data_IF_052869196194
#
_entry.id   IF_052869196194
#
_cell.length_a   1.000
_cell.length_b   1.000
_cell.length_c   1.000
_cell.angle_alpha   90.00
_cell.angle_beta   90.00
_cell.angle_gamma   90.00
#
_symmetry.space_group_name_H-M   'P 1'
#
loop_
_entity.id
_entity.type
_entity.pdbx_description
1 polymer ?
#
# COMPACT_ATOMS: atom_id res chain seq x y z
N UNK A 1 -54.87 -25.00 -18.54
CA UNK A 1 -54.61 -25.59 -19.36
C UNK A 1 -53.55 -25.57 -19.57
N UNK A 2 -52.11 -26.06 -19.30
CA UNK A 2 -50.50 -25.66 -19.21
C UNK A 2 -50.39 -25.01 -20.76
N UNK A 3 -49.68 -23.78 -21.36
CA UNK A 3 -48.06 -23.97 -21.65
C UNK A 3 -47.35 -22.82 -21.15
N UNK A 4 -46.64 -22.92 -20.17
CA UNK A 4 -45.52 -23.26 -20.49
C UNK A 4 -44.31 -21.80 -20.82
N UNK A 5 -43.47 -21.68 -19.36
CA UNK A 5 -42.49 -20.78 -19.24
C UNK A 5 -41.05 -20.49 -19.96
N UNK A 6 -40.61 -20.56 -21.06
CA UNK A 6 -39.65 -20.38 -21.69
C UNK A 6 -39.01 -19.22 -22.64
N UNK A 7 -39.87 -18.44 -22.88
CA UNK A 7 -39.60 -17.37 -23.99
C UNK A 7 -39.73 -16.35 -23.58
N UNK A 8 -38.58 -15.48 -22.90
CA UNK A 8 -38.27 -14.31 -22.96
C UNK A 8 -36.85 -14.06 -22.00
N UNK A 9 -35.78 -14.52 -22.29
CA UNK A 9 -34.86 -14.19 -22.53
C UNK A 9 -33.63 -14.11 -23.66
N UNK A 10 -33.82 -13.54 -24.37
CA UNK A 10 -32.90 -13.24 -25.67
C UNK A 10 -32.96 -11.44 -25.92
N UNK A 11 -32.76 -10.52 -25.19
CA UNK A 11 -31.92 -9.99 -25.93
C UNK A 11 -31.25 -8.72 -25.01
N UNK A 12 -30.34 -9.08 -24.02
CA UNK A 12 -28.91 -8.46 -23.75
C UNK A 12 -28.08 -9.30 -23.73
N UNK A 13 -27.01 -8.62 -24.58
CA UNK A 13 -25.66 -9.39 -24.78
C UNK A 13 -24.74 -8.44 -23.79
N UNK A 14 -24.59 -9.44 -22.41
CA UNK A 14 -23.73 -9.28 -21.78
C UNK A 14 -22.00 -10.01 -22.35
N UNK A 15 -20.93 -9.58 -22.92
CA UNK A 15 -19.93 -10.03 -22.81
C UNK A 15 -18.99 -10.29 -21.73
N UNK A 16 -19.18 -11.35 -20.93
CA UNK A 16 -18.48 -11.66 -19.91
C UNK A 16 -17.14 -12.41 -20.44
N UNK A 17 -16.29 -11.90 -20.15
CA UNK A 17 -14.24 -12.33 -20.68
C UNK A 17 -14.47 -13.86 -20.07
N UNK A 18 -13.10 -14.53 -20.65
CA UNK A 18 -13.19 -15.74 -20.42
C UNK A 18 -12.73 -16.47 -18.99
N UNK A 19 -13.86 -17.32 -18.53
CA UNK A 19 -13.46 -18.08 -17.49
C UNK A 19 -11.84 -19.02 -17.88
N UNK A 20 -11.04 -19.15 -17.41
CA UNK A 20 -9.80 -20.00 -17.62
C UNK A 20 -10.39 -21.01 -17.03
N UNK A 21 -10.71 -22.39 -17.32
CA UNK A 21 -11.26 -23.65 -16.96
C UNK A 21 -9.89 -24.63 -16.68
N UNK A 22 -9.52 -24.47 -15.99
CA UNK A 22 -8.80 -25.81 -15.61
C UNK A 22 -8.97 -27.16 -15.66
N UNK A 23 -8.92 -28.05 -16.65
CA UNK A 23 -8.77 -29.22 -17.10
C UNK A 23 -8.49 -30.54 -16.23
N UNK A 24 -8.96 -31.20 -15.10
CA UNK A 24 -8.67 -31.91 -14.34
C UNK A 24 -7.84 -33.15 -15.30
N UNK A 25 -6.87 -33.16 -15.29
CA UNK A 25 -5.69 -34.79 -15.48
C UNK A 25 -5.69 -35.78 -14.33
N UNK A 26 -6.74 -36.39 -14.42
CA UNK A 26 -6.45 -37.63 -13.58
C UNK A 26 -5.34 -38.31 -13.96
N UNK A 27 -4.44 -38.41 -13.38
CA UNK A 27 -3.48 -39.32 -13.17
C UNK A 27 -3.52 -40.54 -11.87
N UNK A 28 -4.22 -41.92 -12.31
CA UNK A 28 -3.94 -42.84 -11.57
C UNK A 28 -2.42 -43.16 -10.55
N UNK A 29 -2.61 -43.33 -9.55
CA UNK A 29 -1.24 -43.86 -8.93
C UNK A 29 -1.41 -44.49 -7.93
N UNK A 30 -1.33 -45.95 -7.59
CA UNK A 30 -1.81 -46.64 -7.14
C UNK A 30 -1.81 -46.64 -5.63
N UNK A 31 -2.87 -47.34 -5.22
CA UNK A 31 -3.07 -47.53 -3.72
C UNK A 31 -2.15 -48.67 -3.06
N UNK A 32 -1.60 -47.86 -1.63
CA UNK A 32 -1.13 -48.91 -1.03
C UNK A 32 -1.97 -49.76 0.30
N UNK A 33 -1.89 -51.08 0.23
CA UNK A 33 -2.49 -51.78 1.15
C UNK A 33 -2.57 -51.40 2.81
N UNK A 34 -3.92 -51.68 2.43
CA UNK A 34 -4.65 -51.46 4.40
C UNK A 34 -3.22 -52.57 5.19
N UNK A 35 -2.21 -51.55 5.73
CA UNK A 35 -1.56 -52.27 7.35
C UNK A 35 -2.50 -51.60 8.35
N UNK A 36 -2.76 -52.42 9.67
CA UNK A 36 -3.26 -51.91 10.90
C UNK A 36 -1.80 -51.18 11.47
N UNK A 37 -1.72 -49.75 11.52
CA UNK A 37 -1.31 -49.07 12.59
C UNK A 37 -2.05 -47.80 13.32
N UNK A 38 -1.93 -47.87 14.78
CA UNK A 38 -2.60 -47.45 15.64
C UNK A 38 -2.54 -45.83 15.13
N UNK A 39 -3.61 -45.38 15.72
CA UNK A 39 -3.80 -43.81 15.45
C UNK A 39 -3.34 -43.04 16.00
N UNK A 40 -2.18 -42.30 15.96
CA UNK A 40 -1.46 -40.88 16.13
C UNK A 40 -2.72 -40.08 16.28
N UNK A 41 -2.93 -39.83 17.17
CA UNK A 41 -3.75 -38.49 17.53
C UNK A 41 -2.90 -37.28 17.08
N UNK A 42 -2.98 -36.93 15.79
CA UNK A 42 -2.25 -35.21 15.34
C UNK A 42 -2.43 -34.30 16.59
N UNK A 43 -1.69 -33.76 17.00
CA UNK A 43 -1.33 -32.79 17.86
C UNK A 43 -2.18 -31.19 17.06
N UNK A 44 -3.43 -31.13 17.65
CA UNK A 44 -3.54 -30.15 16.44
C UNK A 44 -3.16 -28.55 17.02
N UNK A 45 -2.41 -28.01 15.99
CA UNK A 45 -1.80 -26.43 16.50
C UNK A 45 -3.22 -25.55 16.35
N UNK A 46 -3.60 -25.12 17.38
CA UNK A 46 -4.63 -24.02 17.14
C UNK A 46 -3.84 -22.48 16.62
N UNK A 47 -5.05 -22.53 15.66
CA UNK A 47 -4.79 -20.71 15.21
C UNK A 47 -4.78 -19.75 16.03
N UNK A 48 -4.12 -19.44 16.40
CA UNK A 48 -3.80 -18.40 17.59
C UNK A 48 -2.37 -17.48 16.96
N UNK A 49 -2.71 -15.94 17.49
CA UNK A 49 -1.14 -15.07 17.70
C UNK A 49 0.20 -15.78 17.91
N UNK A 50 1.40 -14.99 17.85
CA UNK A 50 2.28 -15.84 17.92
C UNK A 50 2.93 -15.42 19.03
N UNK A 51 2.10 -14.38 19.93
CA UNK A 51 1.94 -13.92 21.55
C UNK A 51 1.31 -15.24 22.54
N UNK A 52 0.42 -15.57 21.63
CA UNK A 52 -0.29 -16.88 22.20
C UNK A 52 -0.75 -18.37 21.79
N UNK A 53 0.37 -18.40 20.35
CA UNK A 53 0.49 -19.88 20.14
C UNK A 53 1.22 -20.93 21.01
N UNK A 54 0.35 -21.46 21.38
CA UNK A 54 1.47 -22.94 21.73
C UNK A 54 1.68 -24.40 20.66
N UNK A 55 3.10 -23.89 20.45
CA UNK A 55 3.77 -25.05 19.43
C UNK A 55 4.23 -26.52 20.06
N UNK A 56 3.81 -27.62 19.93
CA UNK A 56 4.54 -29.03 20.04
C UNK A 56 5.91 -29.08 19.81
N UNK A 57 6.77 -29.48 20.53
CA UNK A 57 7.92 -29.79 20.57
C UNK A 57 8.68 -30.34 19.27
N UNK A 58 7.77 -31.50 18.83
CA UNK A 58 7.71 -32.13 17.46
C UNK A 58 7.69 -30.86 16.18
N UNK A 59 7.37 -29.75 16.56
CA UNK A 59 7.01 -28.85 15.64
C UNK A 59 7.61 -27.38 15.81
N UNK A 60 8.45 -26.86 17.12
CA UNK A 60 8.95 -25.77 17.94
C UNK A 60 9.96 -25.22 16.51
N UNK A 61 10.99 -26.62 15.98
CA UNK A 61 11.94 -25.98 14.95
C UNK A 61 13.26 -26.50 15.99
N UNK A 62 13.46 -26.62 16.77
CA UNK A 62 14.96 -27.06 17.29
C UNK A 62 15.27 -28.28 16.76
N UNK A 63 14.81 -28.79 16.08
CA UNK A 63 15.99 -30.40 15.35
C UNK A 63 15.28 -29.83 13.75
N UNK A 64 14.98 -28.93 13.13
CA UNK A 64 14.89 -28.13 11.76
C UNK A 64 15.35 -29.00 10.79
N UNK A 65 14.91 -29.35 9.77
CA UNK A 65 15.67 -29.90 8.73
C UNK A 65 16.92 -28.42 8.12
N UNK A 66 16.86 -27.47 8.02
CA UNK A 66 17.85 -26.07 7.29
C UNK A 66 18.38 -25.76 8.75
N UNK A 67 18.16 -26.07 10.07
CA UNK A 67 18.83 -25.93 11.08
C UNK A 67 20.53 -25.21 11.02
N UNK A 68 20.87 -24.51 10.92
CA UNK A 68 22.57 -24.30 10.81
C UNK A 68 23.09 -24.89 12.07
N UNK A 69 24.25 -24.91 11.85
CA UNK A 69 25.40 -25.51 13.47
C UNK A 69 25.41 -24.46 14.08
N UNK A 70 24.90 -25.04 15.47
CA UNK A 70 24.35 -24.23 16.45
C UNK A 70 25.71 -23.29 17.24
N UNK A 71 26.88 -23.57 16.82
CA UNK A 71 28.07 -23.15 16.86
C UNK A 71 27.94 -21.33 16.08
N UNK A 72 27.31 -21.38 15.40
CA UNK A 72 27.15 -20.30 14.50
C UNK A 72 26.15 -19.36 14.57
N UNK A 73 25.45 -19.69 16.04
CA UNK A 73 24.19 -19.22 16.57
C UNK A 73 24.52 -17.81 16.87
N UNK A 74 23.84 -16.30 16.45
CA UNK A 74 24.15 -14.98 16.64
C UNK A 74 23.15 -14.32 17.32
N UNK A 75 21.82 -15.60 17.77
CA UNK A 75 20.99 -14.68 18.68
C UNK A 75 20.63 -15.83 19.35
N UNK A 76 19.41 -15.86 20.36
CA UNK A 76 19.23 -16.24 21.58
C UNK A 76 17.98 -16.97 21.71
N UNK A 77 17.72 -18.19 20.68
CA UNK A 77 16.77 -18.76 20.40
C UNK A 77 17.04 -20.10 19.93
N UNK A 78 16.53 -20.73 20.88
CA UNK A 78 16.67 -22.57 20.28
C UNK A 78 15.24 -22.94 19.48
N UNK A 79 14.32 -22.15 19.50
CA UNK A 79 13.02 -23.16 18.73
C UNK A 79 12.88 -21.90 17.93
N UNK A 80 12.00 -22.10 16.65
CA UNK A 80 11.42 -20.87 15.50
C UNK A 80 10.63 -19.73 16.22
N UNK A 81 9.97 -20.00 16.95
CA UNK A 81 9.37 -18.84 18.17
C UNK A 81 9.81 -17.71 18.37
N UNK A 82 11.18 -18.20 19.17
CA UNK A 82 12.22 -17.34 19.81
C UNK A 82 13.04 -16.81 18.54
N UNK A 83 13.34 -17.23 17.58
CA UNK A 83 14.03 -16.85 16.51
C UNK A 83 13.31 -15.60 15.63
N UNK A 84 12.28 -15.94 15.58
CA UNK A 84 10.95 -14.99 14.88
C UNK A 84 10.63 -13.69 16.16
N UNK A 85 10.99 -13.99 17.53
CA UNK A 85 10.75 -12.77 18.38
C UNK A 85 11.94 -11.78 18.35
N UNK A 86 13.39 -12.77 17.97
CA UNK A 86 14.75 -11.89 17.97
C UNK A 86 14.78 -10.97 16.87
N UNK A 87 13.76 -11.37 15.47
CA UNK A 87 13.88 -10.49 14.33
C UNK A 87 12.77 -9.28 14.64
N UNK A 88 11.87 -9.75 15.16
CA UNK A 88 10.48 -8.47 15.50
C UNK A 88 11.47 -7.86 16.47
N UNK A 89 12.06 -7.63 17.29
CA UNK A 89 12.80 -6.60 18.19
C UNK A 89 13.47 -5.41 17.35
N UNK A 90 14.14 -5.90 16.23
CA UNK A 90 15.30 -5.18 15.41
C UNK A 90 13.70 -3.94 15.13
N UNK A 91 12.79 -4.01 15.59
CA UNK A 91 11.58 -2.94 14.71
C UNK A 91 10.69 -2.28 15.78
N UNK A 92 11.20 -2.32 17.29
CA UNK A 92 10.62 -1.59 18.50
C UNK A 92 10.84 -0.62 18.46
N UNK A 93 11.42 0.30 17.48
CA UNK A 93 11.19 1.85 17.11
C UNK A 93 10.25 2.27 15.97
N UNK A 94 9.81 0.92 15.39
CA UNK A 94 9.28 1.15 14.47
C UNK A 94 7.81 0.39 14.36
N UNK A 95 6.73 1.10 14.76
CA UNK A 95 6.10 0.37 15.14
C UNK A 95 4.45 0.11 14.40
N UNK A 96 4.85 0.66 12.89
CA UNK A 96 4.23 0.23 11.65
C UNK A 96 4.68 -0.60 11.11
N UNK A 97 5.97 -0.97 10.97
CA UNK A 97 6.65 -1.60 10.42
C UNK A 97 6.89 -3.04 11.23
N UNK A 98 7.03 -3.14 12.58
CA UNK A 98 6.51 -4.32 13.52
C UNK A 98 5.65 -5.03 13.08
N UNK A 99 4.15 -3.90 13.48
CA UNK A 99 3.43 -4.44 12.54
C UNK A 99 3.05 -5.59 11.55
N UNK A 100 3.90 -4.99 10.76
CA UNK A 100 3.39 -5.69 9.32
C UNK A 100 4.51 -7.14 9.31
N UNK A 101 5.44 -6.76 9.63
CA UNK A 101 6.69 -8.46 9.82
C UNK A 101 6.19 -8.88 10.75
N UNK A 102 5.04 -8.85 12.13
CA UNK A 102 4.83 -9.96 13.41
C UNK A 102 3.42 -10.51 12.19
N UNK A 103 2.52 -9.64 11.48
CA UNK A 103 1.46 -10.35 10.78
C UNK A 103 1.74 -11.43 9.97
N UNK A 104 2.68 -10.91 8.80
CA UNK A 104 3.34 -11.62 7.61
C UNK A 104 4.18 -12.78 8.25
N UNK A 105 4.89 -12.71 9.39
CA UNK A 105 5.87 -13.92 10.16
C UNK A 105 4.94 -15.28 10.82
N UNK A 106 4.10 -14.62 11.49
CA UNK A 106 2.63 -15.23 11.90
C UNK A 106 2.42 -16.05 10.88
N UNK A 107 1.70 -15.55 10.17
CA UNK A 107 0.89 -16.24 9.06
C UNK A 107 2.33 -17.19 8.49
N UNK A 108 2.99 -17.00 8.11
CA UNK A 108 3.96 -17.92 7.74
C UNK A 108 3.96 -19.37 8.71
N UNK A 109 4.68 -18.74 9.78
CA UNK A 109 4.47 -19.99 10.72
C UNK A 109 3.20 -20.98 10.93
N UNK A 110 1.74 -20.29 11.46
CA UNK A 110 0.65 -20.71 11.16
C UNK A 110 0.56 -21.97 10.19
N UNK A 111 0.68 -20.94 9.10
CA UNK A 111 0.82 -21.94 7.71
C UNK A 111 1.69 -23.29 7.81
N UNK A 112 2.96 -23.52 7.96
CA UNK A 112 4.32 -24.15 8.18
C UNK A 112 3.41 -25.26 8.97
N UNK A 113 2.95 -24.99 10.03
CA UNK A 113 2.58 -25.84 11.19
C UNK A 113 1.21 -26.57 11.03
N UNK A 114 0.59 -25.62 10.43
CA UNK A 114 -0.97 -26.65 9.83
C UNK A 114 -1.23 -27.34 8.65
N UNK A 115 -1.05 -26.60 7.49
CA UNK A 115 -0.95 -26.73 6.54
C UNK A 115 0.26 -27.51 6.19
N UNK A 116 1.61 -27.82 6.43
CA UNK A 116 2.89 -28.57 6.11
C UNK A 116 3.09 -29.63 7.37
N UNK A 117 2.43 -29.46 8.75
CA UNK A 117 3.13 -30.13 9.29
C UNK A 117 4.47 -30.16 9.88
N UNK A 118 4.98 -29.35 9.32
CA UNK A 118 6.64 -28.75 9.58
C UNK A 118 7.02 -27.38 10.15
N UNK A 119 7.92 -27.30 11.21
CA UNK A 119 8.41 -26.29 11.87
C UNK A 119 8.98 -25.20 10.29
N UNK A 120 9.38 -24.02 10.93
CA UNK A 120 9.21 -22.97 10.24
C UNK A 120 10.96 -23.15 9.72
N UNK A 121 11.65 -23.73 10.36
CA UNK A 121 13.16 -24.26 10.27
C UNK A 121 13.19 -25.08 9.22
N UNK A 122 12.59 -25.94 8.90
CA UNK A 122 12.09 -27.35 8.07
C UNK A 122 11.39 -26.84 6.73
N UNK A 123 10.98 -25.69 6.18
CA UNK A 123 10.32 -24.85 5.03
C UNK A 123 11.37 -25.01 4.15
N UNK A 124 11.17 -25.78 2.83
CA UNK A 124 11.93 -25.79 1.55
C UNK A 124 11.17 -24.89 0.35
N UNK A 125 12.22 -24.97 -0.24
CA UNK A 125 11.34 -24.48 -1.36
C UNK A 125 10.15 -24.25 -2.43
N UNK A 126 10.24 -25.99 -2.03
CA UNK A 126 8.34 -26.29 -2.89
C UNK A 126 7.60 -25.68 -2.12
N UNK A 127 7.79 -25.79 -0.43
CA UNK A 127 6.77 -25.25 0.86
C UNK A 127 6.58 -23.86 0.68
N UNK A 128 7.45 -23.23 -0.17
CA UNK A 128 7.36 -21.93 -0.18
C UNK A 128 6.55 -21.45 -1.39
N UNK A 129 6.78 -21.83 -2.16
CA UNK A 129 5.96 -22.49 -3.88
C UNK A 129 4.62 -22.21 -3.33
N UNK A 130 3.86 -23.32 -2.56
CA UNK A 130 2.72 -23.98 -2.02
C UNK A 130 2.29 -22.68 -1.09
N UNK A 131 2.86 -21.70 -0.29
CA UNK A 131 2.18 -20.90 0.36
C UNK A 131 2.43 -20.09 -0.31
N UNK A 132 2.98 -19.42 -1.40
CA UNK A 132 2.55 -18.71 -2.59
C UNK A 132 0.89 -18.39 -3.02
N UNK A 133 0.56 -19.84 -3.25
CA UNK A 133 -0.55 -20.07 -4.00
C UNK A 133 -2.25 -19.78 -3.44
N UNK A 134 -1.20 -20.54 -1.86
CA UNK A 134 -2.09 -20.50 -0.59
C UNK A 134 -2.63 -18.72 0.01
N UNK A 135 -1.85 -17.44 -0.53
CA UNK A 135 -1.68 -16.12 -0.12
C UNK A 135 -2.88 -15.53 -0.93
N UNK A 136 -2.98 -16.20 -2.24
CA UNK A 136 -4.33 -15.96 -2.99
C UNK A 136 -4.94 -16.50 -2.97
N UNK A 137 -5.60 -17.62 -2.16
CA UNK A 137 -6.29 -18.60 -1.80
C UNK A 137 -6.46 -19.78 -0.46
N UNK A 138 -6.31 -18.81 0.43
CA UNK A 138 -6.17 -19.26 2.04
C UNK A 138 -7.46 -20.84 2.36
N UNK A 139 -7.28 -21.96 2.09
CA UNK A 139 -8.26 -22.69 2.06
C UNK A 139 -7.60 -23.40 3.11
N UNK A 140 -9.22 -24.21 4.03
CA UNK A 140 -10.63 -24.08 4.40
C UNK A 140 -10.75 -22.75 4.48
N UNK A 141 -11.62 -21.56 3.94
CA UNK A 141 -11.09 -20.20 4.09
C UNK A 141 -12.16 -20.02 5.58
N UNK A 142 -12.97 -20.66 5.66
CA UNK A 142 -13.81 -20.97 7.11
C UNK A 142 -12.76 -20.88 8.74
N UNK A 143 -11.27 -21.48 8.04
CA UNK A 143 -10.08 -21.75 9.33
C UNK A 143 -9.14 -20.59 9.27
N UNK A 144 -8.56 -20.21 7.84
CA UNK A 144 -8.13 -19.13 7.69
C UNK A 144 -8.61 -17.47 7.52
N UNK A 145 -9.63 -17.26 7.44
CA UNK A 145 -10.59 -15.97 6.58
C UNK A 145 -11.49 -15.89 7.80
N UNK A 146 -11.14 -14.77 8.42
CA UNK A 146 -12.62 -14.02 8.97
C UNK A 146 -12.84 -12.35 9.20
N UNK A 147 -13.70 -12.08 10.21
CA UNK A 147 -13.87 -10.65 9.88
C UNK A 147 -12.74 -9.86 10.77
N UNK A 148 -12.34 -8.80 10.76
CA UNK A 148 -11.33 -7.94 12.00
C UNK A 148 -11.65 -7.83 13.08
N UNK A 149 -11.25 -9.09 14.09
CA UNK A 149 -11.28 -9.25 15.10
C UNK A 149 -10.26 -8.91 16.23
N UNK A 150 -10.41 -8.52 17.22
CA UNK A 150 -9.05 -8.28 18.45
C UNK A 150 -8.65 -9.84 18.27
N UNK A 151 -7.09 -9.39 18.43
CA UNK A 151 -6.01 -10.68 18.02
C UNK A 151 -6.01 -11.71 19.37
N UNK A 152 -6.66 -10.79 20.78
CA UNK A 152 -6.43 -12.23 21.57
C UNK A 152 -7.72 -13.10 21.51
N UNK A 153 -8.46 -12.83 20.85
CA UNK A 153 -9.79 -13.71 20.73
C UNK A 153 -9.54 -15.00 20.53
N UNK A 154 -10.67 -15.72 20.65
CA UNK A 154 -10.21 -16.95 20.10
C UNK A 154 -11.29 -17.49 18.66
N UNK A 155 -12.09 -16.44 17.96
CA UNK A 155 -12.59 -15.96 17.53
C UNK A 155 -11.92 -15.57 16.01
N UNK A 156 -10.19 -15.03 16.63
CA UNK A 156 -9.03 -14.43 15.78
C UNK A 156 -9.13 -15.02 14.55
N UNK A 157 -9.06 -14.69 13.28
CA UNK A 157 -8.20 -15.31 11.89
C UNK A 157 -7.00 -14.52 11.48
N UNK A 158 -5.66 -14.92 10.57
CA UNK A 158 -4.88 -14.30 10.19
C UNK A 158 -5.66 -13.95 9.06
N UNK A 159 -6.30 -14.11 8.28
CA UNK A 159 -6.89 -13.19 7.20
C UNK A 159 -8.40 -12.87 6.87
N UNK A 160 -8.35 -11.75 6.52
CA UNK A 160 -9.49 -11.23 6.20
C UNK A 160 -10.47 -11.98 5.30
N UNK A 161 -9.11 -12.46 3.98
CA UNK A 161 -9.92 -13.26 2.80
C UNK A 161 -8.53 -13.15 1.96
N UNK A 162 -8.83 -13.59 0.96
CA UNK A 162 -7.75 -13.69 -0.36
C UNK A 162 -6.51 -12.16 -0.34
N UNK A 163 -5.44 -12.52 -0.96
CA UNK A 163 -4.80 -11.96 -0.93
C UNK A 163 -4.67 -11.02 -2.43
N UNK A 164 -4.72 -9.63 -2.10
CA UNK A 164 -4.36 -9.08 -3.74
C UNK A 164 -2.53 -9.65 -4.33
N UNK A 165 -2.54 -9.10 -5.17
CA UNK A 165 -1.05 -9.46 -5.87
C UNK A 165 -0.33 -8.35 -5.22
N UNK A 166 -0.52 -7.31 -5.21
CA UNK A 166 0.26 -5.89 -4.28
C UNK A 166 0.31 -6.45 -2.88
N UNK A 167 -0.21 -7.36 -2.04
CA UNK A 167 -0.37 -7.72 -0.54
C UNK A 167 0.64 -9.03 -0.72
N UNK A 168 0.44 -9.83 -1.70
CA UNK A 168 0.85 -11.12 -1.85
C UNK A 168 3.09 -10.51 -1.80
N UNK A 169 3.13 -9.46 -2.74
CA UNK A 169 4.52 -9.48 -2.96
C UNK A 169 4.96 -8.34 -1.95
N UNK A 170 4.52 -7.89 -1.01
CA UNK A 170 4.33 -7.51 0.20
C UNK A 170 5.01 -8.24 1.63
N UNK A 171 3.98 -8.84 1.25
CA UNK A 171 3.97 -10.60 2.63
C UNK A 171 5.42 -11.51 1.89
N UNK A 172 5.71 -11.62 0.83
CA UNK A 172 7.13 -12.31 0.86
C UNK A 172 8.00 -11.45 0.92
N UNK A 173 7.84 -10.08 0.51
CA UNK A 173 9.41 -9.04 1.12
C UNK A 173 9.61 -9.18 2.26
N UNK A 174 8.31 -9.31 2.98
CA UNK A 174 8.50 -9.28 5.05
C UNK A 174 8.97 -10.52 4.91
N UNK A 175 8.61 -11.38 4.39
CA UNK A 175 9.15 -12.64 4.96
C UNK A 175 10.49 -13.44 4.23
N UNK A 176 10.95 -12.98 3.08
CA UNK A 176 12.34 -12.88 2.80
C UNK A 176 13.41 -12.31 3.47
N UNK A 177 13.12 -10.89 4.22
CA UNK A 177 14.16 -9.84 5.18
C UNK A 177 13.58 -10.98 6.44
N UNK A 178 12.70 -11.57 6.81
CA UNK A 178 12.83 -13.04 8.05
C UNK A 178 13.97 -14.11 7.93
N UNK A 179 13.31 -14.75 6.71
CA UNK A 179 14.77 -15.53 5.95
C UNK A 179 15.89 -14.97 6.14
N UNK A 180 16.42 -14.19 5.53
CA UNK A 180 17.43 -13.29 5.71
C UNK A 180 18.19 -13.53 6.86
N UNK A 181 17.52 -12.63 7.69
CA UNK A 181 17.81 -12.27 9.28
C UNK A 181 17.96 -13.65 9.62
N UNK A 182 17.04 -14.71 9.66
CA UNK A 182 17.54 -16.03 10.01
C UNK A 182 18.94 -16.92 10.13
N UNK A 183 19.49 -16.66 8.39
CA UNK A 183 20.10 -17.18 7.89
C UNK A 183 21.49 -16.55 8.17
N UNK A 184 21.32 -15.01 8.07
CA UNK A 184 22.51 -14.16 8.65
C UNK A 184 23.20 -14.11 10.41
N UNK A 185 21.96 -14.46 10.91
CA UNK A 185 22.35 -14.65 12.65
C UNK A 185 22.93 -16.49 12.60
N UNK A 186 22.65 -17.39 11.63
CA UNK A 186 23.09 -18.34 11.63
C UNK A 186 22.16 -19.44 12.28
N UNK A 187 20.88 -18.85 12.35
CA UNK A 187 19.59 -20.07 12.96
C UNK A 187 19.24 -20.88 11.64
N UNK A 188 19.33 -20.36 10.45
CA UNK A 188 19.20 -21.06 9.25
C UNK A 188 20.44 -21.53 8.39
N UNK A 189 20.58 -22.66 8.32
CA UNK A 189 21.76 -22.96 7.02
C UNK A 189 21.53 -22.11 5.76
N UNK A 190 20.83 -21.85 5.53
CA UNK A 190 20.32 -21.12 4.01
C UNK A 190 19.16 -20.80 3.82
N UNK A 191 18.86 -19.52 2.98
CA UNK A 191 17.15 -19.22 2.57
C UNK A 191 16.92 -19.82 1.59
N UNK A 192 15.49 -20.47 1.80
CA UNK A 192 15.24 -21.37 0.65
C UNK A 192 14.45 -20.38 -0.43
N UNK A 193 14.08 -18.86 0.13
CA UNK A 193 13.72 -17.92 -0.77
C UNK A 193 14.72 -17.39 -1.90
N UNK A 194 16.02 -17.46 -1.46
CA UNK A 194 17.01 -17.47 -2.76
C UNK A 194 17.35 -18.07 -3.81
N UNK A 195 16.47 -19.40 -3.67
CA UNK A 195 16.21 -20.28 -4.97
C UNK A 195 15.38 -19.76 -5.81
N UNK A 196 14.41 -19.13 -5.37
CA UNK A 196 12.99 -18.85 -6.39
C UNK A 196 13.61 -17.52 -7.23
N UNK A 197 14.43 -17.81 -7.72
CA UNK A 197 15.06 -16.79 -8.79
C UNK A 197 14.32 -17.19 -10.09
N UNK A 198 13.84 -16.33 -10.81
CA UNK A 198 13.46 -16.13 -11.94
C UNK A 198 11.97 -16.94 -12.82
N UNK A 199 10.92 -16.85 -11.93
CA UNK A 199 9.74 -17.40 -12.33
C UNK A 199 8.65 -15.86 -12.17
N UNK A 200 9.19 -14.96 -11.89
CA UNK A 200 8.72 -13.53 -11.54
C UNK A 200 8.80 -12.71 -13.00
N UNK A 201 9.63 -12.41 -13.69
CA UNK A 201 10.48 -12.60 -14.75
C UNK A 201 9.66 -12.84 -16.18
N UNK A 202 9.28 -14.52 -15.76
CA UNK A 202 8.71 -15.71 -16.70
C UNK A 202 7.24 -15.48 -16.22
N UNK A 203 6.56 -15.64 -15.59
CA UNK A 203 5.07 -15.44 -15.38
C UNK A 203 4.22 -14.35 -15.88
N UNK A 204 4.91 -13.32 -15.69
CA UNK A 204 4.88 -11.68 -16.41
C UNK A 204 5.06 -11.90 -17.68
N UNK A 205 5.98 -12.40 -18.17
CA UNK A 205 6.23 -12.76 -20.01
C UNK A 205 5.43 -13.93 -20.75
N UNK A 206 4.98 -15.05 -19.55
CA UNK A 206 4.06 -16.43 -20.36
C UNK A 206 2.68 -15.84 -19.86
N UNK A 207 2.21 -15.37 -18.62
CA UNK A 207 0.67 -14.88 -18.86
C UNK A 207 0.45 -13.65 -19.74
N UNK A 208 1.70 -12.82 -20.51
CA UNK A 208 1.61 -12.13 -22.19
C UNK A 208 2.16 -13.42 -22.95
N UNK A 209 1.15 -14.06 -23.25
CA UNK A 209 1.14 -14.57 -24.55
C UNK A 209 1.72 -13.82 -25.47
N UNK A 210 2.46 -14.44 -26.43
CA UNK A 210 2.95 -13.72 -27.87
C UNK A 210 2.05 -12.97 -28.42
N UNK A 211 2.69 -11.92 -29.42
CA UNK A 211 2.36 -10.75 -29.28
C UNK A 211 1.19 -10.53 -30.81
N UNK A 212 -0.33 -10.50 -29.48
CA UNK A 212 -1.37 -9.71 -30.77
C UNK A 212 -1.53 -8.76 -29.79
N UNK A 213 -1.14 -7.69 -30.54
CA UNK A 213 -1.53 -6.14 -30.04
C UNK A 213 -2.42 -5.58 -29.12
N UNK A 214 -2.14 -5.47 -28.09
CA UNK A 214 -2.82 -4.49 -27.16
C UNK A 214 -1.59 -4.56 -26.05
N UNK A 215 -1.06 -3.31 -26.08
CA UNK A 215 0.28 -2.91 -25.29
C UNK A 215 -0.82 -3.16 -23.49
N UNK A 216 -0.22 -4.23 -22.85
CA UNK A 216 -0.89 -4.03 -21.44
C UNK A 216 -0.64 -2.80 -20.55
N UNK A 217 -1.12 -1.70 -20.23
CA UNK A 217 -1.54 -0.81 -19.57
C UNK A 217 -0.65 -0.41 -18.19
N UNK A 218 0.67 -1.72 -17.87
CA UNK A 218 0.81 -1.67 -16.45
C UNK A 218 1.63 -0.85 -15.81
N UNK A 219 2.74 -0.44 -17.12
CA UNK A 219 4.24 0.17 -16.68
C UNK A 219 3.45 2.16 -16.87
N UNK A 220 2.67 2.44 -17.59
CA UNK A 220 1.74 3.45 -17.56
C UNK A 220 1.54 3.88 -16.64
N UNK A 221 0.39 2.65 -15.64
CA UNK A 221 -0.31 2.98 -14.81
C UNK A 221 0.17 3.38 -13.13
N UNK A 222 1.62 3.30 -13.21
CA UNK A 222 2.12 4.22 -12.00
C UNK A 222 2.26 5.30 -11.63
N UNK A 223 2.27 6.13 -13.25
CA UNK A 223 2.43 7.75 -13.23
C UNK A 223 1.16 8.41 -13.12
N UNK A 224 0.11 7.40 -13.91
CA UNK A 224 -1.33 8.50 -13.58
C UNK A 224 -1.85 8.61 -12.15
N UNK A 225 -1.00 8.44 -11.30
CA UNK A 225 -1.69 8.78 -9.52
C UNK A 225 -1.41 10.29 -9.19
N UNK A 226 -1.61 11.22 -10.36
CA UNK A 226 -1.70 12.43 -10.17
C UNK A 226 -3.03 12.99 -10.09
N UNK A 227 -3.96 14.10 -10.09
CA UNK A 227 -4.42 14.78 -10.17
C UNK A 227 -4.21 16.32 -11.67
N UNK A 228 -4.90 15.97 -12.55
CA UNK A 228 -4.55 17.40 -13.82
C UNK A 228 -5.15 18.51 -12.83
N UNK A 229 -5.01 19.10 -14.09
CA UNK A 229 -5.76 20.75 -13.47
C UNK A 229 -6.95 20.75 -13.42
N UNK A 230 -7.39 20.30 -13.89
CA UNK A 230 -8.94 20.37 -14.12
C UNK A 230 -9.56 19.55 -12.93
N UNK A 231 -9.24 18.31 -12.46
CA UNK A 231 -9.60 17.75 -11.41
C UNK A 231 -9.24 18.25 -9.96
N UNK A 232 -7.96 18.95 -10.39
CA UNK A 232 -7.41 19.70 -9.00
C UNK A 232 -8.18 21.11 -8.54
N UNK A 233 -8.80 22.03 -9.72
CA UNK A 233 -9.43 22.96 -9.31
C UNK A 233 -11.02 22.63 -9.25
N UNK A 234 -11.59 21.28 -9.69
CA UNK A 234 -12.83 21.13 -8.63
C UNK A 234 -12.10 20.55 -7.36
N UNK A 235 -10.95 19.75 -7.05
CA UNK A 235 -10.66 19.64 -5.59
C UNK A 235 -10.85 21.36 -4.86
N UNK A 236 -10.07 22.41 -4.76
CA UNK A 236 -10.25 23.20 -4.91
C UNK A 236 -11.37 23.91 -4.64
N UNK A 237 -12.63 24.05 -5.19
CA UNK A 237 -13.86 24.32 -6.01
C UNK A 237 -14.48 23.76 -4.81
N UNK A 238 -14.41 22.40 -4.92
CA UNK A 238 -14.43 21.57 -3.32
C UNK A 238 -14.82 21.60 -2.34
N UNK A 239 -13.48 23.02 -2.03
CA UNK A 239 -12.89 22.66 -0.29
C UNK A 239 -13.70 23.96 -0.15
N UNK A 240 -13.63 24.56 -1.28
CA UNK A 240 -14.58 26.70 -0.85
C UNK A 240 -15.82 26.43 -0.68
N UNK A 241 -16.73 25.36 -1.34
CA UNK A 241 -18.07 25.20 -1.38
C UNK A 241 -18.46 24.30 -0.19
N UNK A 242 -17.19 24.16 0.82
CA UNK A 242 -17.93 23.36 2.53
C UNK A 242 -18.13 24.27 2.71
N UNK A 243 -19.62 23.71 3.61
CA UNK A 243 -20.48 24.95 4.21
C UNK A 243 -19.58 25.56 5.58
N UNK A 244 -20.25 26.45 6.30
CA UNK A 244 -19.39 27.40 6.95
C UNK A 244 -20.67 28.10 8.13
N UNK A 245 -22.09 27.51 8.26
CA UNK A 245 -23.10 27.96 9.23
C UNK A 245 -22.88 27.82 10.34
N UNK A 246 -21.85 26.82 11.28
CA UNK A 246 -21.42 26.93 12.48
C UNK A 246 -20.22 26.50 12.59
N UNK A 247 -19.58 26.77 14.20
CA UNK A 247 -18.23 26.74 14.05
C UNK A 247 -17.49 25.30 14.14
N UNK A 248 -18.13 24.25 14.19
CA UNK A 248 -17.48 23.03 13.71
C UNK A 248 -17.90 22.84 11.94
N UNK A 249 -18.25 23.37 11.39
CA UNK A 249 -18.27 23.18 9.81
C UNK A 249 -17.08 24.37 9.33
N UNK A 250 -17.03 25.58 10.11
CA UNK A 250 -15.72 26.38 9.76
C UNK A 250 -14.45 26.15 10.20
N UNK A 251 -14.48 24.81 11.13
CA UNK A 251 -13.43 24.49 11.63
C UNK A 251 -13.13 23.16 10.19
N UNK A 252 -13.76 22.60 10.30
CA UNK A 252 -13.52 21.30 9.17
C UNK A 252 -13.42 22.57 7.78
N UNK A 253 -13.91 23.18 7.30
CA UNK A 253 -12.99 24.00 5.86
C UNK A 253 -11.77 24.52 6.44
N UNK A 254 -11.47 25.05 7.52
CA UNK A 254 -10.15 25.41 7.93
C UNK A 254 -9.37 24.87 7.79
N UNK A 255 -9.15 23.31 8.26
CA UNK A 255 -8.90 22.45 7.99
C UNK A 255 -8.62 21.61 6.59
N UNK A 256 -9.78 21.49 6.07
CA UNK A 256 -9.62 21.29 4.84
C UNK A 256 -8.92 22.06 3.99
N UNK A 257 -8.56 23.31 4.08
CA UNK A 257 -8.60 24.41 2.90
C UNK A 257 -7.26 24.18 3.41
N UNK A 258 -6.67 24.11 4.10
CA UNK A 258 -5.13 23.57 4.98
C UNK A 258 -4.28 23.05 4.63
N UNK A 259 -4.77 21.37 4.35
CA UNK A 259 -4.68 20.58 4.08
C UNK A 259 -4.36 21.05 2.65
N UNK A 260 -5.32 21.27 1.81
CA UNK A 260 -5.04 21.57 0.64
C UNK A 260 -3.66 22.03 -0.07
N UNK A 261 -3.70 23.57 0.58
CA UNK A 261 -2.52 24.32 0.85
C UNK A 261 -1.18 23.79 0.99
N UNK A 262 -1.28 22.73 2.06
CA UNK A 262 0.40 21.94 2.67
C UNK A 262 0.22 20.73 1.37
N UNK A 263 -0.92 20.19 0.98
CA UNK A 263 -0.54 18.87 -0.07
C UNK A 263 0.32 19.77 -1.83
N UNK A 264 -0.40 20.19 -2.12
CA UNK A 264 0.12 21.48 -3.37
C UNK A 264 1.44 22.19 -3.13
N UNK A 265 1.60 23.08 -1.67
CA UNK A 265 2.91 23.30 -2.08
C UNK A 265 4.54 22.93 -1.14
N UNK A 266 4.07 21.53 -0.68
CA UNK A 266 4.58 20.99 0.14
C UNK A 266 5.18 19.66 -0.29
N UNK A 267 4.12 18.85 -0.91
CA UNK A 267 3.78 17.59 -1.19
C UNK A 267 4.58 16.82 -0.30
N UNK A 268 3.80 16.69 1.30
CA UNK A 268 4.13 15.66 2.10
C UNK A 268 3.79 14.36 1.91
N UNK A 269 4.77 13.10 2.39
CA UNK A 269 3.67 12.11 3.02
C UNK A 269 2.95 12.11 4.48
N UNK A 270 1.73 11.67 4.32
CA UNK A 270 0.62 11.78 5.05
C UNK A 270 1.57 11.52 6.52
N UNK A 271 2.20 10.33 6.80
CA UNK A 271 2.85 9.79 8.10
C UNK A 271 3.90 11.42 8.73
N UNK A 272 4.50 12.29 7.45
CA UNK A 272 5.56 13.81 8.01
C UNK A 272 4.39 14.93 8.62
N UNK A 273 3.07 14.79 8.24
CA UNK A 273 2.01 15.56 8.86
C UNK A 273 1.43 15.28 10.49
N UNK A 274 1.21 13.88 10.26
CA UNK A 274 0.94 13.17 11.35
C UNK A 274 2.25 13.35 13.03
N UNK A 275 3.31 13.07 12.03
CA UNK A 275 4.67 13.44 13.12
C UNK A 275 4.66 14.48 13.16
N UNK A 276 5.22 15.76 12.75
CA UNK A 276 5.30 17.18 12.72
C UNK A 276 4.42 18.24 13.69
N UNK A 277 5.68 18.93 14.21
CA UNK A 277 5.07 20.08 15.05
C UNK A 277 4.81 21.60 14.12
N UNK A 278 4.26 22.56 14.74
CA UNK A 278 4.26 23.78 14.04
C UNK A 278 5.81 24.55 14.27
N UNK A 279 6.61 23.96 15.27
CA UNK A 279 7.95 24.28 14.95
C UNK A 279 8.78 23.72 14.31
N UNK A 280 7.67 22.77 13.18
CA UNK A 280 8.98 22.51 12.30
C UNK A 280 9.08 23.57 10.93
N UNK A 281 8.18 24.55 10.98
CA UNK A 281 7.95 25.67 10.04
C UNK A 281 8.96 26.48 10.86
N UNK A 282 10.21 27.02 10.08
CA UNK A 282 11.31 27.94 10.66
C UNK A 282 11.99 28.93 9.81
N UNK A 283 11.92 30.57 9.97
CA UNK A 283 12.01 31.43 9.56
C UNK A 283 13.81 31.17 10.01
N UNK A 284 14.73 31.12 9.07
CA UNK A 284 16.32 30.83 8.51
C UNK A 284 17.20 32.03 7.84
N UNK A 285 17.13 33.20 8.18
CA UNK A 285 18.05 34.07 7.39
C UNK A 285 16.71 34.68 6.32
N UNK A 286 15.58 35.58 6.97
CA UNK A 286 14.30 36.09 5.97
C UNK A 286 13.90 34.98 4.93
N UNK A 287 14.18 33.77 5.55
CA UNK A 287 13.56 32.42 4.22
C UNK A 287 12.94 31.66 5.69
N UNK A 288 11.91 31.31 4.78
CA UNK A 288 11.21 29.98 5.53
C UNK A 288 11.27 28.45 4.82
N UNK A 289 11.05 27.64 6.17
CA UNK A 289 11.61 26.01 5.52
C UNK A 289 11.01 25.41 6.25
N UNK A 290 10.63 24.32 5.99
CA UNK A 290 10.09 23.12 6.64
C UNK A 290 10.81 21.85 6.90
N UNK A 291 11.15 21.83 8.20
CA UNK A 291 12.39 20.75 8.89
C UNK A 291 11.02 19.45 8.71
N UNK A 292 11.74 19.12 8.06
CA UNK A 292 10.85 17.35 8.01
C UNK A 292 11.99 16.53 8.11
N UNK A 293 11.61 15.12 9.27
CA UNK A 293 12.28 13.84 9.00
C UNK A 293 11.32 12.59 8.37
N UNK A 294 11.82 12.24 7.50
CA UNK A 294 11.67 11.33 6.42
C UNK A 294 11.31 9.69 7.09
N UNK A 295 11.23 8.53 6.92
CA UNK A 295 11.39 7.66 6.63
C UNK A 295 12.85 7.44 6.98
N UNK A 296 12.92 6.47 8.05
CA UNK A 296 14.51 6.13 8.50
C UNK A 296 15.48 7.06 9.45
N UNK A 297 14.66 8.39 9.96
CA UNK A 297 15.12 9.70 10.63
C UNK A 297 16.00 10.75 9.43
N UNK A 298 15.97 10.61 8.33
CA UNK A 298 16.73 11.15 7.60
C UNK A 298 16.03 12.49 7.55
N UNK A 299 16.73 13.72 8.11
CA UNK A 299 16.59 15.30 8.10
C UNK A 299 16.66 15.46 6.62
N UNK A 300 15.63 16.81 6.43
CA UNK A 300 15.33 17.72 5.03
C UNK A 300 14.83 19.08 5.57
N UNK A 301 15.21 19.28 4.61
CA UNK A 301 14.39 20.89 4.91
C UNK A 301 13.74 21.36 3.07
N UNK A 302 12.48 21.89 3.10
CA UNK A 302 11.75 22.25 2.43
C UNK A 302 11.62 23.84 2.85
N UNK A 303 11.31 24.21 1.27
CA UNK A 303 11.46 26.03 1.20
C UNK A 303 10.13 26.25 1.26
N UNK A 304 9.68 27.55 1.75
CA UNK A 304 7.87 27.72 1.61
C UNK A 304 8.26 29.18 1.03
N UNK A 305 7.11 29.01 -0.07
CA UNK A 305 6.82 30.31 -0.58
C UNK A 305 5.90 30.98 -0.03
N UNK A 306 5.79 32.45 -0.08
CA UNK A 306 4.63 33.16 0.50
C UNK A 306 3.50 32.80 0.94
N UNK A 307 3.00 32.19 -0.52
CA UNK A 307 1.48 32.09 -0.40
C UNK A 307 1.21 30.84 0.72
N UNK A 308 2.26 29.87 1.09
CA UNK A 308 2.27 29.02 1.73
C UNK A 308 2.68 29.04 3.59
N UNK A 309 3.07 30.74 3.25
CA UNK A 309 3.26 31.03 4.77
C UNK A 309 1.77 31.83 4.78
N UNK A 310 1.44 31.98 4.06
CA UNK A 310 -0.33 32.92 4.28
C UNK A 310 -0.82 31.99 4.52
N UNK A 311 -0.94 30.65 4.08
CA UNK A 311 -2.04 29.64 4.08
C UNK A 311 -1.51 28.75 5.64
N UNK A 312 -0.58 29.03 6.19
CA UNK A 312 0.27 28.81 7.53
C UNK A 312 0.00 29.79 8.34
N UNK A 313 -0.51 31.09 8.58
CA UNK A 313 -0.71 32.23 9.33
C UNK A 313 -2.07 32.08 9.43
N UNK A 314 -3.04 31.89 7.99
CA UNK A 314 -4.21 31.98 8.48
C UNK A 314 -4.65 30.33 9.34
N UNK A 315 -4.25 29.19 8.92
CA UNK A 315 -4.65 28.37 9.69
C UNK A 315 -4.39 28.34 11.06
N UNK A 316 -3.18 29.08 12.02
CA UNK A 316 -2.57 29.07 12.97
C UNK A 316 -3.69 30.29 13.78
N UNK A 317 -4.35 31.20 12.99
CA UNK A 317 -4.76 32.45 13.57
C UNK A 317 -6.18 31.47 13.90
N UNK A 318 -6.46 30.27 12.85
CA UNK A 318 -8.17 30.04 12.95
C UNK A 318 -7.86 29.35 14.63
N UNK A 319 -6.86 28.61 14.93
CA UNK A 319 -6.29 27.88 16.23
C UNK A 319 -6.47 28.59 16.86
N UNK A 320 -6.80 29.97 17.15
CA UNK A 320 -5.97 30.81 18.65
C UNK A 320 -4.81 31.20 19.01
N UNK A 321 -3.70 30.68 17.32
CA UNK A 321 -1.98 31.02 18.04
C UNK A 321 -1.78 32.09 17.02
N UNK A 322 -0.36 32.14 17.64
CA UNK A 322 0.43 33.52 17.07
C UNK A 322 0.55 33.28 15.81
N UNK A 323 0.04 34.30 14.66
CA UNK A 323 0.41 34.11 13.50
C UNK A 323 1.91 33.32 12.86
N UNK A 324 3.05 33.36 13.35
CA UNK A 324 3.71 32.48 13.13
C UNK A 324 4.60 31.52 14.25
N UNK A 325 4.71 30.50 14.03
CA UNK A 325 5.03 29.30 14.98
C UNK A 325 6.46 29.95 15.76
N UNK A 326 6.62 29.93 17.06
CA UNK A 326 7.97 29.91 18.01
C UNK A 326 8.71 28.49 18.07
N UNK A 327 9.61 28.81 17.90
CA UNK A 327 10.61 26.72 18.14
C UNK A 327 10.50 25.92 19.09
N UNK A 328 9.29 26.65 20.34
CA UNK A 328 9.04 26.02 21.43
C UNK A 328 7.23 25.66 21.04
N UNK A 329 6.94 26.15 19.89
CA UNK A 329 5.42 25.75 19.75
C UNK A 329 4.98 23.82 19.00
N UNK A 330 5.21 23.00 20.20
CA UNK A 330 4.80 21.59 19.92
C UNK A 330 3.45 21.57 19.65
N UNK A 331 3.02 22.14 19.07
CA UNK A 331 1.12 22.27 18.14
C UNK A 331 1.27 21.36 17.32
N UNK A 332 0.45 20.20 17.13
CA UNK A 332 0.39 19.59 15.57
C UNK A 332 0.29 20.17 14.36
N UNK A 333 0.56 19.98 13.46
CA UNK A 333 0.14 20.77 11.90
C UNK A 333 -0.98 20.67 11.71
N UNK A 334 -1.71 19.03 11.94
CA UNK A 334 -2.89 19.01 11.65
C UNK A 334 -3.86 18.36 12.85
N UNK A 335 -4.76 19.51 13.61
CA UNK A 335 -5.51 18.94 14.80
C UNK A 335 -6.32 18.14 14.65
N UNK A 336 -6.84 17.26 15.31
CA UNK A 336 -8.61 17.19 15.42
C UNK A 336 -9.37 18.19 16.17
N UNK A 337 -10.41 18.02 15.66
CA UNK A 337 -11.46 19.00 16.07
C UNK A 337 -12.13 18.87 17.27
N UNK A 338 -11.91 17.55 17.57
CA UNK A 338 -12.32 16.93 19.11
C UNK A 338 -11.52 17.71 20.35
N UNK A 339 -10.21 17.42 20.30
CA UNK A 339 -9.27 17.62 21.22
C UNK A 339 -7.90 17.89 21.04
N UNK A 340 -7.82 18.50 19.89
CA UNK A 340 -6.77 19.47 19.31
C UNK A 340 -5.29 18.46 18.91
N UNK A 341 -5.24 17.24 19.13
CA UNK A 341 -4.64 16.32 19.15
C UNK A 341 -4.20 15.84 17.99
N UNK A 342 -3.05 15.11 17.13
CA UNK A 342 -2.53 15.05 15.76
C UNK A 342 -3.24 14.31 15.24
N UNK A 343 -3.89 14.94 14.05
CA UNK A 343 -4.57 14.05 13.49
C UNK A 343 -4.10 12.82 12.49
N UNK A 344 -4.36 11.65 12.46
CA UNK A 344 -3.55 10.06 12.16
C UNK A 344 -3.33 10.20 10.58
N UNK A 345 -2.58 9.95 9.86
CA UNK A 345 -2.85 9.13 8.35
C UNK A 345 -3.58 8.96 8.16
N UNK A 346 -4.63 7.82 8.77
CA UNK A 346 -6.02 7.28 8.24
C UNK A 346 -7.06 8.49 8.59
N UNK A 347 -7.51 9.34 9.53
CA UNK A 347 -7.55 10.46 9.31
C UNK A 347 -7.63 11.30 8.39
N UNK A 348 -6.58 11.51 8.04
CA UNK A 348 -6.44 12.42 6.58
C UNK A 348 -6.91 11.67 5.52
N UNK A 349 -6.84 10.49 5.58
CA UNK A 349 -6.90 9.76 4.19
C UNK A 349 -8.41 9.91 4.12
N UNK A 350 -9.08 9.71 5.23
CA UNK A 350 -10.90 9.64 4.96
C UNK A 350 -11.40 11.13 4.77
N UNK A 351 -10.93 12.50 5.62
CA UNK A 351 -11.24 13.86 5.02
C UNK A 351 -10.68 13.90 3.33
N UNK A 352 -9.42 13.59 3.03
CA UNK A 352 -9.32 13.88 1.50
C UNK A 352 -10.07 12.81 0.62
N UNK A 353 -10.65 11.81 0.98
CA UNK A 353 -11.42 10.78 0.83
C UNK A 353 -12.59 11.92 -0.15
N UNK A 354 -13.04 11.94 1.24
CA UNK A 354 -14.67 13.21 1.61
C UNK A 354 -14.37 14.10 0.53
N UNK A 355 -13.20 15.21 0.23
CA UNK A 355 -13.23 16.15 -0.94
C UNK A 355 -13.32 15.65 -2.14
N UNK A 356 -12.40 14.51 -2.42
CA UNK A 356 -12.28 13.80 -3.92
C UNK A 356 -13.58 13.47 -3.99
N UNK A 357 -14.23 12.70 -3.23
CA UNK A 357 -15.73 12.61 -3.72
C UNK A 357 -16.53 13.74 -3.91
N UNK A 358 -16.38 14.69 -3.45
CA UNK A 358 -17.24 15.62 -3.66
C UNK A 358 -16.85 16.47 -4.82
N UNK A 359 -15.63 16.81 -5.09
CA UNK A 359 -15.00 17.39 -6.21
C UNK A 359 -15.52 16.44 -7.27
N UNK A 360 -15.42 15.14 -7.37
CA UNK A 360 -15.98 14.21 -8.76
C UNK A 360 -17.20 14.80 -9.15
N UNK A 361 -18.14 14.95 -7.87
CA UNK A 361 -19.71 15.47 -8.37
C UNK A 361 -19.65 17.15 -8.93
N UNK A 362 -18.64 17.27 -8.68
CA UNK A 362 -18.21 19.13 -9.30
C UNK A 362 -18.30 19.09 -10.51
N UNK A 363 -17.31 17.99 -11.75
CA UNK A 363 -17.01 17.86 -12.92
C UNK A 363 -18.69 17.41 -13.44
N UNK A 364 -18.54 18.11 -14.95
CA UNK A 364 -18.90 17.70 -16.17
C UNK A 364 -19.76 16.35 -16.11
N UNK A 365 -21.00 16.08 -16.32
CA UNK A 365 -21.72 14.30 -16.33
C UNK A 365 -20.21 13.68 -17.43
N UNK A 366 -20.10 14.02 -18.75
CA UNK A 366 -19.37 13.68 -19.15
C UNK A 366 -17.47 13.14 -18.84
N UNK A 367 -17.28 13.50 -17.85
CA UNK A 367 -16.23 13.32 -17.23
C UNK A 367 -15.88 12.12 -16.92
N UNK A 368 -16.70 11.13 -16.96
CA UNK A 368 -16.29 9.83 -16.43
C UNK A 368 -15.29 9.55 -15.78
N UNK A 369 -13.74 9.30 -16.62
CA UNK A 369 -12.62 8.67 -16.08
C UNK A 369 -11.98 9.75 -14.70
N UNK A 370 -12.16 10.96 -15.06
CA UNK A 370 -11.64 11.55 -14.10
C UNK A 370 -12.43 11.76 -12.73
N UNK A 371 -13.88 11.55 -13.38
CA UNK A 371 -14.86 11.52 -11.51
C UNK A 371 -14.20 10.15 -10.56
N UNK A 372 -14.33 9.24 -11.61
CA UNK A 372 -13.08 7.40 -10.98
C UNK A 372 -12.18 7.83 -10.71
N UNK A 373 -11.58 8.63 -11.42
CA UNK A 373 -9.91 8.88 -10.84
C UNK A 373 -9.87 9.74 -9.49
N UNK A 374 -10.93 10.75 -9.29
CA UNK A 374 -11.08 11.63 -8.60
C UNK A 374 -11.55 10.42 -7.11
N UNK A 375 -12.47 9.57 -7.25
CA UNK A 375 -13.18 8.75 -6.05
C UNK A 375 -11.97 7.95 -5.47
N UNK A 376 -11.20 6.85 -6.68
CA UNK A 376 -10.07 6.29 -6.11
C UNK A 376 -9.07 7.24 -5.69
N UNK A 377 -8.73 8.55 -5.91
CA UNK A 377 -7.46 9.08 -4.64
C UNK A 377 -7.51 9.19 -3.80
N UNK A 378 -6.25 9.24 -3.48
CA UNK A 378 -6.18 9.22 -1.51
C UNK A 378 -5.00 10.74 -1.40
N UNK A 379 -4.75 10.38 0.15
CA UNK A 379 -3.42 11.33 0.11
C UNK A 379 -1.94 11.05 -0.46
N UNK A 380 -2.04 9.91 -1.03
CA UNK A 380 -0.87 10.23 -1.64
C UNK A 380 -0.87 10.66 -3.25
N UNK A 381 -2.03 10.53 -4.08
CA UNK A 381 -2.02 11.01 -4.82
C UNK A 381 -2.08 13.00 -4.59
N UNK A 382 -2.59 13.57 -4.04
CA UNK A 382 -2.32 15.18 -3.73
C UNK A 382 -0.89 15.32 -3.43
N UNK A 383 -0.07 14.29 -2.61
CA UNK A 383 1.22 14.42 -2.95
C UNK A 383 2.18 14.43 -4.31
N UNK A 384 1.08 13.23 -5.55
CA UNK A 384 1.90 12.99 -6.19
C UNK A 384 1.48 14.53 -7.28
N UNK A 385 -0.06 14.91 -7.38
CA UNK A 385 0.13 16.36 -7.73
C UNK A 385 0.93 17.52 -7.35
N UNK A 386 0.91 17.49 -5.92
CA UNK A 386 2.17 18.65 -5.68
C UNK A 386 3.61 18.47 -6.33
N UNK A 387 3.92 17.17 -6.52
CA UNK A 387 5.02 17.03 -7.07
C UNK A 387 5.21 17.52 -8.66
N UNK A 388 4.33 17.11 -9.59
CA UNK A 388 3.67 17.84 -10.79
C UNK A 388 3.82 18.99 -10.94
N UNK A 389 2.99 19.69 -9.96
CA UNK A 389 2.80 21.17 -10.31
C UNK A 389 4.30 22.06 -10.15
N UNK A 390 5.01 21.50 -9.20
CA UNK A 390 6.43 22.13 -9.01
C UNK A 390 7.33 21.80 -10.36
N UNK A 391 7.02 20.87 -11.26
CA UNK A 391 7.95 20.59 -12.59
C UNK A 391 6.98 21.62 -13.25
N UNK A 392 5.91 21.19 -13.26
CA UNK A 392 5.29 22.24 -14.47
C UNK A 392 5.42 24.23 -13.97
N UNK A 393 5.66 23.91 -12.83
CA UNK A 393 5.82 25.74 -12.73
C UNK A 393 6.75 26.28 -13.09
N UNK A 394 8.32 25.22 -13.46
CA UNK A 394 9.20 25.19 -14.02
C UNK A 394 10.65 25.39 -12.96
N UNK A 395 10.11 24.89 -11.89
CA UNK A 395 11.42 24.51 -11.09
C UNK A 395 12.23 23.40 -11.39
N UNK A 396 13.28 23.53 -11.00
CA UNK A 396 14.40 22.50 -11.41
C UNK A 396 14.74 21.15 -11.20
N UNK A 397 14.21 20.09 -11.43
CA UNK A 397 14.23 18.86 -11.27
C UNK A 397 14.66 18.40 -10.26
N UNK A 398 15.78 18.84 -10.37
CA UNK A 398 16.75 18.63 -8.92
C UNK A 398 16.60 19.30 -7.77
N UNK A 399 15.37 20.45 -7.46
CA UNK A 399 15.36 20.92 -6.75
C UNK A 399 14.18 20.40 -6.22
N UNK A 400 12.99 19.96 -7.18
CA UNK A 400 11.89 19.17 -7.08
C UNK A 400 12.16 17.83 -6.40
N UNK A 401 13.14 17.19 -6.66
CA UNK A 401 13.68 15.42 -6.12
C UNK A 401 13.82 16.20 -4.62
N UNK A 402 14.66 17.10 -4.48
CA UNK A 402 14.79 17.36 -3.08
C UNK A 402 13.65 17.69 -1.97
N UNK A 403 13.02 18.67 -2.61
CA UNK A 403 12.02 18.60 -1.99
C UNK A 403 11.02 17.47 -1.78
N UNK A 404 10.80 16.79 -2.92
CA UNK A 404 10.04 15.76 -2.49
C UNK A 404 10.85 14.52 -2.10
N UNK A 405 11.88 14.35 -1.41
CA UNK A 405 12.67 13.72 -0.71
C UNK A 405 12.72 12.02 -1.34
N UNK A 406 13.29 12.55 -2.86
CA UNK A 406 13.63 10.95 -3.01
C UNK A 406 14.92 10.60 -3.48
N UNK A 407 15.19 9.19 -2.82
CA UNK A 407 16.68 8.94 -2.89
C UNK A 407 17.00 8.58 -4.41
N UNK A 408 15.95 8.08 -5.14
CA UNK A 408 16.41 7.90 -6.81
C UNK A 408 15.79 9.20 -7.46
N UNK A 409 16.50 9.44 -8.35
CA UNK A 409 16.48 10.37 -9.28
C UNK A 409 15.23 10.12 -10.35
N UNK A 410 15.40 8.74 -10.77
CA UNK A 410 14.01 8.12 -11.54
C UNK A 410 12.74 8.05 -11.09
N UNK A 411 12.76 8.69 -9.57
CA UNK A 411 11.12 8.52 -8.91
C UNK A 411 11.25 9.62 -9.41
N UNK A 412 11.65 10.94 -9.77
CA UNK A 412 11.14 12.14 -10.45
C UNK A 412 11.05 12.35 -11.78
N UNK A 413 11.85 12.04 -12.10
CA UNK A 413 12.10 11.38 -13.81
C UNK A 413 9.99 10.98 -14.49
N UNK A 414 9.25 10.70 -13.53
CA UNK A 414 8.44 10.05 -14.04
C UNK A 414 6.84 10.91 -13.79
N UNK A 415 7.29 12.23 -13.37
CA UNK A 415 6.61 13.27 -13.53
C UNK A 415 7.15 14.50 -14.46
N UNK A 416 7.46 14.46 -15.56
CA UNK A 416 8.16 15.05 -17.13
C UNK A 416 7.04 14.51 -17.44
N UNK A 417 6.40 15.49 -17.91
CA UNK A 417 5.53 15.21 -19.16
C UNK A 417 5.78 16.01 -20.62
N UNK A 418 6.86 16.78 -20.40
CA UNK A 418 6.84 17.67 -21.51
C UNK A 418 7.03 17.23 -23.05
N UNK A 419 7.86 15.92 -22.82
CA UNK A 419 7.89 14.99 -24.07
C UNK A 419 6.86 14.30 -24.33
N UNK A 420 6.07 14.31 -23.87
CA UNK A 420 4.57 13.56 -24.39
C UNK A 420 3.59 14.10 -24.68
N UNK A 421 3.70 15.63 -24.12
CA UNK A 421 2.60 16.68 -24.46
C UNK A 421 2.87 17.43 -25.89
N UNK A 422 4.40 17.40 -26.07
CA UNK A 422 4.79 17.62 -27.82
C UNK A 422 4.74 16.56 -28.62
N UNK A 423 4.94 15.50 -27.67
CA UNK A 423 4.83 14.04 -28.97
C UNK A 423 2.84 14.11 -29.43
N UNK A 424 2.03 14.36 -28.38
CA UNK A 424 0.98 14.24 -28.63
C UNK A 424 0.39 16.07 -29.62
N UNK A 425 1.10 17.14 -29.57
CA UNK A 425 1.17 17.92 -30.27
C UNK A 425 1.12 17.70 -31.96
N UNK A 426 2.89 17.03 -32.06
CA UNK A 426 3.14 16.57 -33.23
C UNK A 426 2.75 15.54 -33.96
N UNK A 427 1.73 14.32 -32.99
CA UNK A 427 1.01 13.80 -33.66
C UNK A 427 -0.73 14.13 -34.42
N UNK A 428 -1.04 15.62 -33.59
CA UNK A 428 -2.18 16.82 -33.88
C UNK A 428 -2.01 16.95 -35.43
N UNK A 429 -0.95 17.18 -36.05
CA UNK A 429 -0.40 17.15 -37.52
C UNK A 429 -0.88 16.46 -38.60
N UNK A 430 -0.89 15.14 -38.03
CA UNK A 430 -2.09 14.69 -38.97
C UNK A 430 -3.08 14.32 -38.87
N UNK A 431 -3.95 14.61 -39.93
CA UNK A 431 -5.50 14.81 -40.27
C UNK A 431 -5.73 13.45 -40.83
N UNK A 432 -7.25 13.10 -40.84
CA UNK A 432 -7.68 12.29 -42.03
C UNK A 432 -8.28 12.73 -43.26
N UNK A 433 -8.10 12.38 -44.41
CA UNK A 433 -7.98 12.98 -45.38
C UNK A 433 -9.69 13.04 -45.97
N UNK A 434 -10.48 12.69 -44.87
CA UNK A 434 -12.35 13.10 -45.46
C UNK A 434 -12.71 13.87 -44.23
N UNK A 435 -12.04 14.66 -43.37
CA UNK A 435 -12.27 16.09 -42.38
C UNK A 435 -12.62 17.51 -43.64
N UNK A 436 -12.23 16.99 -44.75
CA UNK A 436 -12.51 18.68 -45.34
C UNK A 436 -13.89 18.54 -45.87
N UNK A 437 -14.70 17.93 -46.13
CA UNK A 437 -16.07 17.89 -46.45
C UNK A 437 -17.17 18.87 -45.86
N UNK A 438 -17.08 19.32 -45.14
CA UNK A 438 -18.04 20.37 -44.11
C UNK A 438 -18.40 21.74 -44.12
N UNK A 439 -17.83 22.33 -45.53
CA UNK A 439 -17.75 23.70 -45.78
C UNK A 439 -18.20 24.36 -47.79
N UNK A 440 -19.36 23.82 -47.46
CA UNK A 440 -19.89 24.27 -48.68
C UNK A 440 -20.93 24.92 -48.78
#
# INVERSE_FOLDING_TARGET
>A
MFLNVDAIKHMVGIFIGPRILWRTMKTQIPSPAKSSASLNLKTVVPIRPLDCIHVPAELDGHQGENRADKARLQIQADNDVEAIRCFLAEYDRSPGTLRIYQRETERLLLWALIECGKPLSSLNRQDFEGYLNFLVDPQPSRLWCGPRIERASEAWHPFVGPLSESAVLTAMAAINSLMRYLTDAGYLAGNPLGLIRQRRRKTAIEAAGSPLAVSTTDETEKVERFLDEEMWAAVTKAIENMPRSNDQECAEYERARFIGAVLYMLAPRAGELESHRMNSFREERGRWWWHVVGKGGKKAKVPIADDMVQALMRYRKFLGLTAVPKRTDITPILVSLKDRSPITARRLNQILKRIFFAAAELLPPESDYKKEKLRAASAHWGRHTGITAKIDSGINERYVQKDARHSDARTTQRYIHEEEEHWHDEAQKQHLPWEKESGK
#
